data_IF_783004193139
#
_entry.id   IF_783004193139
#
_cell.length_a   1.000
_cell.length_b   1.000
_cell.length_c   1.000
_cell.angle_alpha   90.00
_cell.angle_beta   90.00
_cell.angle_gamma   90.00
#
_symmetry.space_group_name_H-M   'P 1'
#
loop_
_entity.id
_entity.type
_entity.pdbx_description
1 polymer ?
#
# COMPACT_ATOMS: atom_id res chain seq x y z
N UNK A 1 -3.90 -9.39 16.15
CA UNK A 1 -3.87 -8.24 15.45
C UNK A 1 -5.13 -8.56 13.97
N UNK A 2 -6.10 -6.83 13.62
CA UNK A 2 -7.09 -7.38 13.32
C UNK A 2 -6.73 -6.41 12.22
N UNK A 3 -7.45 -7.13 10.89
CA UNK A 3 -7.55 -6.23 9.20
C UNK A 3 -8.78 -5.51 9.56
N UNK A 4 -9.29 -4.39 9.23
CA UNK A 4 -10.50 -3.53 8.87
C UNK A 4 -10.53 -2.65 7.81
N UNK A 5 -11.77 -2.49 7.35
CA UNK A 5 -11.80 -1.23 6.67
C UNK A 5 -11.55 0.58 7.42
N UNK A 6 -11.02 1.36 6.72
CA UNK A 6 -10.46 1.88 7.31
C UNK A 6 -12.02 3.58 7.82
N UNK A 7 -11.95 4.32 8.48
CA UNK A 7 -12.51 5.00 9.01
C UNK A 7 -11.96 6.31 9.16
N UNK A 8 -12.72 7.24 8.79
CA UNK A 8 -12.16 9.18 8.97
C UNK A 8 -11.46 9.18 9.74
N UNK A 9 -11.53 8.31 11.35
CA UNK A 9 -10.38 8.70 12.15
C UNK A 9 -9.04 8.42 12.41
N UNK A 10 -9.11 7.36 11.58
CA UNK A 10 -7.79 6.92 11.34
C UNK A 10 -6.97 7.75 10.05
N UNK A 11 -7.08 9.38 9.38
CA UNK A 11 -6.30 9.80 8.90
C UNK A 11 -5.20 10.30 9.65
N UNK A 12 -5.38 10.57 10.85
CA UNK A 12 -4.43 11.21 11.41
C UNK A 12 -2.95 10.48 11.64
N UNK A 13 -3.13 8.98 12.00
CA UNK A 13 -2.65 7.98 12.64
C UNK A 13 -2.22 7.41 10.96
N UNK A 14 -2.73 7.59 10.11
CA UNK A 14 -2.42 7.27 8.85
C UNK A 14 -0.94 7.84 8.45
N UNK A 15 -1.61 9.53 8.79
CA UNK A 15 -0.53 10.44 8.17
C UNK A 15 0.97 10.19 8.83
N UNK A 16 1.03 9.93 10.40
CA UNK A 16 1.49 9.92 10.80
C UNK A 16 2.74 8.60 10.58
N UNK A 17 2.24 7.36 10.43
CA UNK A 17 3.27 6.75 9.55
C UNK A 17 3.32 6.92 8.34
N UNK A 18 2.93 7.55 7.33
CA UNK A 18 3.16 7.83 6.11
C UNK A 18 4.23 8.83 6.23
N UNK A 19 4.44 9.41 6.92
CA UNK A 19 5.41 10.98 6.94
C UNK A 19 6.65 10.32 7.43
N UNK A 20 6.92 9.03 8.69
CA UNK A 20 7.45 8.34 9.10
C UNK A 20 8.14 7.46 8.57
N UNK A 21 7.55 6.67 7.53
CA UNK A 21 8.00 5.56 6.57
C UNK A 21 8.70 6.27 5.17
N UNK A 22 8.14 7.37 4.81
CA UNK A 22 8.41 8.31 3.17
C UNK A 22 8.74 9.70 3.31
N UNK A 23 9.91 9.97 4.03
CA UNK A 23 9.82 11.33 4.85
C UNK A 23 10.28 12.22 3.75
N UNK A 24 10.52 11.70 2.53
CA UNK A 24 10.95 12.89 1.42
C UNK A 24 9.67 12.69 0.36
N UNK A 25 8.71 11.90 0.38
CA UNK A 25 7.55 11.53 -0.76
C UNK A 25 6.49 11.25 -0.17
N UNK A 26 6.12 11.38 1.01
CA UNK A 26 4.93 11.23 2.32
C UNK A 26 3.78 12.11 1.20
N UNK A 27 2.83 11.00 1.15
CA UNK A 27 1.58 11.82 0.38
C UNK A 27 0.60 12.69 2.02
N UNK A 28 0.27 14.26 0.83
CA UNK A 28 -0.46 15.02 1.99
C UNK A 28 -1.66 14.27 2.68
N UNK A 29 -1.83 15.32 3.68
CA UNK A 29 -2.99 15.32 4.57
C UNK A 29 -4.36 14.96 3.39
N UNK A 30 -4.41 15.99 2.39
CA UNK A 30 -5.14 16.32 1.43
C UNK A 30 -5.41 14.72 0.31
N UNK A 31 -4.11 14.90 0.54
CA UNK A 31 -4.33 13.30 -0.83
C UNK A 31 -4.78 11.82 0.30
N UNK A 32 -4.04 11.73 1.17
CA UNK A 32 -4.77 10.93 2.35
C UNK A 32 -6.49 10.83 2.58
N UNK A 33 -7.14 11.82 3.10
CA UNK A 33 -7.82 12.68 3.27
C UNK A 33 -9.26 12.10 1.97
N UNK A 34 -8.82 12.20 0.68
CA UNK A 34 -9.62 11.99 -0.27
C UNK A 34 -9.37 10.05 -0.58
N UNK A 35 -8.78 9.83 -0.33
CA UNK A 35 -8.11 8.34 -0.61
C UNK A 35 -9.28 7.53 0.61
N UNK A 36 -9.64 8.02 1.97
CA UNK A 36 -10.36 7.32 2.81
C UNK A 36 -11.85 7.96 2.40
N UNK A 37 -11.91 8.52 1.37
CA UNK A 37 -13.48 8.94 0.98
C UNK A 37 -14.35 7.69 0.53
N UNK A 38 -15.31 7.64 0.77
CA UNK A 38 -16.66 6.37 0.73
C UNK A 38 -16.21 6.60 -1.11
N UNK A 39 -15.91 5.28 -1.65
CA UNK A 39 -16.17 5.43 -3.40
C UNK A 39 -15.77 3.79 -3.79
N UNK A 40 -16.93 3.57 -4.80
CA UNK A 40 -16.74 2.69 -5.01
C UNK A 40 -15.72 2.25 -5.96
N UNK A 41 -14.84 3.12 -6.42
CA UNK A 41 -13.58 2.30 -6.74
C UNK A 41 -11.92 2.37 -5.80
N UNK A 42 -12.52 2.50 -4.58
CA UNK A 42 -11.40 2.63 -3.56
C UNK A 42 -11.75 1.89 -2.64
N UNK A 43 -10.63 1.37 -1.74
CA UNK A 43 -10.61 0.61 -0.49
C UNK A 43 -9.30 0.97 0.48
N UNK A 44 -9.31 0.72 1.18
CA UNK A 44 -8.82 1.44 2.56
C UNK A 44 -8.55 0.27 2.99
N UNK A 45 -7.67 -0.96 3.65
CA UNK A 45 -7.62 -1.76 4.93
C UNK A 45 -6.69 -1.37 5.78
N UNK A 46 -6.93 -1.53 7.09
CA UNK A 46 -5.68 -1.10 8.39
C UNK A 46 -5.79 -2.06 9.04
N UNK A 47 -4.74 -2.16 9.57
CA UNK A 47 -4.55 -3.47 10.18
C UNK A 47 -4.05 -2.99 11.76
N UNK A 48 -5.09 -3.55 13.42
CA UNK A 48 -4.58 -2.93 14.04
C UNK A 48 -4.04 -3.93 15.31
N UNK A 49 -2.96 -3.39 16.39
CA UNK A 49 -2.67 -4.30 16.84
C UNK A 49 -2.60 -3.50 18.20
N UNK A 50 -3.15 -4.29 19.31
CA UNK A 50 -3.45 -3.73 20.66
C UNK A 50 -4.51 -2.48 20.51
N UNK A 51 -5.73 -2.24 19.80
CA UNK A 51 -6.45 -1.24 19.51
C UNK A 51 -5.82 0.13 18.79
N UNK A 52 -4.38 0.05 18.40
CA UNK A 52 -4.11 0.94 17.88
C UNK A 52 -3.80 0.62 16.04
N UNK A 53 -4.03 1.26 15.29
CA UNK A 53 -3.75 1.25 13.84
C UNK A 53 -2.04 1.36 13.55
N UNK A 54 -1.44 0.10 13.16
CA UNK A 54 0.29 0.44 13.22
C UNK A 54 0.53 0.06 11.28
N UNK A 55 -0.80 -0.46 10.25
CA UNK A 55 -0.46 -0.27 9.22
C UNK A 55 -1.59 -0.19 8.26
N UNK A 56 -1.69 0.28 6.79
CA UNK A 56 -2.38 0.21 5.85
C UNK A 56 -2.17 -0.31 4.55
N UNK A 57 -2.86 -0.29 3.62
CA UNK A 57 -3.03 -0.66 1.99
C UNK A 57 -4.10 0.01 1.80
N UNK A 58 -3.81 1.01 0.34
CA UNK A 58 -4.51 1.40 -0.52
C UNK A 58 -4.82 1.13 -1.49
N UNK A 59 -6.05 0.79 -2.03
CA UNK A 59 -6.44 -0.20 -3.37
C UNK A 59 -7.30 0.73 -4.33
N UNK A 60 -7.12 0.72 -5.31
CA UNK A 60 -8.10 1.22 -6.48
C UNK A 60 -8.42 0.49 -7.25
N UNK A 61 -10.07 0.32 -7.82
CA UNK A 61 -9.96 -0.81 -8.80
C UNK A 61 -10.70 -0.10 -9.93
N UNK A 62 -10.21 -0.84 -10.68
CA UNK A 62 -10.62 -0.66 -12.23
C UNK A 62 -10.59 -2.09 -12.82
N UNK A 63 -11.52 -2.47 -14.14
CA UNK A 63 -11.95 -2.96 -15.12
C UNK A 63 -10.74 -4.45 -15.04
N UNK A 64 -10.92 -5.73 -13.93
CA UNK A 64 -9.85 -6.53 -14.54
C UNK A 64 -8.69 -6.30 -13.70
N UNK A 65 -8.60 -5.15 -13.39
CA UNK A 65 -7.40 -5.00 -12.33
C UNK A 65 -7.62 -3.98 -10.98
N UNK A 66 -6.77 -4.42 -10.34
CA UNK A 66 -6.28 -3.87 -8.67
C UNK A 66 -5.22 -2.62 -8.58
N UNK A 67 -5.10 -1.45 -8.20
CA UNK A 67 -3.60 -0.95 -8.30
C UNK A 67 -3.87 -0.79 -6.76
N UNK A 68 -2.58 -1.53 -5.81
CA UNK A 68 -2.08 -1.27 -4.80
C UNK A 68 -1.33 0.07 -4.67
N UNK A 69 -2.01 1.33 -4.69
CA UNK A 69 -1.33 2.48 -4.75
C UNK A 69 -0.45 3.05 -3.00
N UNK A 70 -0.83 2.68 -2.25
CA UNK A 70 0.18 2.76 -1.13
C UNK A 70 -0.05 1.89 -0.06
N UNK A 71 1.36 1.71 0.44
CA UNK A 71 1.28 0.74 2.00
C UNK A 71 2.27 1.00 2.52
N UNK A 72 2.21 0.96 4.19
CA UNK A 72 3.43 1.10 5.15
C UNK A 72 2.83 0.70 6.10
N UNK A 73 3.49 0.20 6.92
CA UNK A 73 3.29 -0.19 8.56
C UNK A 73 4.66 0.23 9.33
N UNK A 74 4.07 0.54 10.68
CA UNK A 74 4.89 1.74 11.61
C UNK A 74 6.37 1.03 11.95
N UNK A 75 7.47 2.18 11.16
CA UNK A 75 8.64 1.66 11.17
C UNK A 75 9.40 0.72 12.30
N UNK A 76 8.50 0.93 13.50
CA UNK A 76 8.54 0.44 14.90
C UNK A 76 8.39 -1.09 15.19
N UNK A 77 7.50 -1.87 14.15
CA UNK A 77 6.76 -2.75 13.90
C UNK A 77 7.16 -3.51 12.64
N UNK A 78 8.01 -3.22 11.79
CA UNK A 78 8.41 -3.90 10.55
C UNK A 78 9.14 -5.05 10.84
N UNK A 79 9.21 -5.91 9.78
CA UNK A 79 9.91 -6.82 9.66
C UNK A 79 9.49 -8.07 10.52
N UNK A 80 7.97 -7.94 11.29
CA UNK A 80 7.21 -9.04 12.38
C UNK A 80 6.37 -9.51 11.18
N UNK A 81 5.90 -9.42 9.95
CA UNK A 81 5.28 -10.15 8.83
C UNK A 81 3.94 -9.27 8.65
N UNK A 82 3.69 -7.90 9.14
CA UNK A 82 2.55 -7.05 9.50
C UNK A 82 2.41 -7.05 7.50
N UNK A 83 2.94 -6.08 6.81
CA UNK A 83 3.11 -6.25 5.37
C UNK A 83 2.68 -7.26 4.87
N UNK A 84 3.55 -8.60 5.04
CA UNK A 84 3.14 -9.65 4.64
C UNK A 84 1.55 -10.36 4.85
N UNK A 85 0.87 -9.87 5.78
CA UNK A 85 -0.60 -10.39 6.42
C UNK A 85 -1.39 -8.75 5.50
N UNK A 86 -1.20 -7.98 5.16
CA UNK A 86 -1.46 -6.67 4.76
C UNK A 86 -1.95 -6.84 3.29
N UNK A 87 -0.62 -7.54 2.47
CA UNK A 87 -0.73 -7.89 0.99
C UNK A 87 -1.28 -9.20 1.01
N UNK A 88 -1.17 -10.43 2.25
CA UNK A 88 -2.16 -11.83 1.34
C UNK A 88 -3.64 -10.71 1.48
N UNK A 89 -4.06 -10.29 2.62
CA UNK A 89 -5.12 -9.60 2.74
C UNK A 89 -6.11 -9.06 1.42
N UNK A 90 -5.00 -8.06 0.86
CA UNK A 90 -5.27 -7.60 -0.29
C UNK A 90 -5.24 -8.51 -1.64
N UNK A 91 -4.68 -9.19 -2.05
CA UNK A 91 -4.72 -10.29 -2.98
C UNK A 91 -5.66 -11.43 -2.62
N UNK A 92 -6.08 -11.77 -1.33
CA UNK A 92 -6.99 -12.61 -1.34
C UNK A 92 -9.01 -12.22 -1.19
N UNK A 93 -8.70 -10.97 -1.63
CA UNK A 93 -9.94 -9.83 -1.72
C UNK A 93 -10.08 -9.46 -2.96
N UNK A 94 -8.93 -9.46 -4.15
CA UNK A 94 -9.39 -8.80 -5.02
C UNK A 94 -10.34 -10.37 -6.19
N UNK A 95 -11.34 -9.27 -7.17
CA UNK A 95 -11.88 -10.10 -7.81
C UNK A 95 -11.08 -11.29 -8.43
N UNK A 96 -12.15 -12.61 -8.81
CA UNK A 96 -11.57 -13.46 -9.57
C UNK A 96 -10.66 -12.81 -11.39
N UNK A 97 -10.18 -13.60 -11.79
CA UNK A 97 -9.63 -13.26 -13.52
C UNK A 97 -9.08 -11.77 -13.07
N UNK A 98 -8.55 -10.92 -12.11
CA UNK A 98 -7.96 -9.81 -11.68
C UNK A 98 -6.42 -9.64 -11.92
N UNK A 99 -5.69 -8.51 -12.48
CA UNK A 99 -4.33 -8.46 -12.18
C UNK A 99 -4.47 -7.43 -11.21
N UNK A 100 -3.52 -7.76 -10.26
CA UNK A 100 -2.76 -6.23 -9.35
C UNK A 100 -1.39 -6.01 -9.92
N UNK A 101 -1.66 -4.55 -9.64
CA UNK A 101 -0.47 -3.77 -10.18
C UNK A 101 0.08 -2.78 -8.88
N UNK A 102 1.02 -2.15 -9.02
CA UNK A 102 2.20 -1.77 -7.52
C UNK A 102 2.89 -1.03 -8.43
N UNK A 103 3.14 0.47 -7.80
CA UNK A 103 4.69 0.67 -8.15
C UNK A 103 5.31 1.31 -6.63
N UNK A 104 6.22 0.93 -6.75
CA UNK A 104 7.73 0.90 -5.68
C UNK A 104 8.70 1.63 -5.85
N UNK A 105 9.24 2.60 -5.09
CA UNK A 105 10.39 2.74 -5.01
C UNK A 105 11.81 1.96 -5.34
N UNK A 106 12.39 2.10 -6.41
CA UNK A 106 13.97 1.65 -6.74
C UNK A 106 14.58 1.23 -5.97
N UNK A 107 14.91 2.16 -4.93
CA UNK A 107 15.70 1.48 -3.76
C UNK A 107 14.74 0.93 -2.51
N UNK A 108 13.94 0.87 -1.78
CA UNK A 108 13.27 0.04 -1.50
C UNK A 108 13.07 -1.32 -1.45
N UNK A 109 14.39 -1.92 -1.35
CA UNK A 109 14.56 -3.30 -1.21
C UNK A 109 13.40 -3.94 -0.42
N UNK A 110 13.48 -3.99 0.88
CA UNK A 110 12.57 -4.61 2.00
C UNK A 110 10.85 -4.83 1.14
N UNK A 111 10.57 -3.79 0.50
CA UNK A 111 9.50 -3.95 -0.05
C UNK A 111 9.28 -4.58 -1.23
N UNK A 112 10.04 -4.42 -2.57
CA UNK A 112 10.52 -5.05 -3.58
C UNK A 112 10.63 -6.61 -3.27
N UNK A 113 11.53 -6.79 -2.45
CA UNK A 113 11.51 -8.16 -1.90
C UNK A 113 10.10 -9.09 -1.65
N UNK A 114 9.24 -8.18 -0.26
CA UNK A 114 8.11 -8.79 0.64
C UNK A 114 7.04 -8.97 -1.27
N UNK A 115 7.07 -8.08 -2.21
CA UNK A 115 6.01 -8.36 -3.49
C UNK A 115 6.57 -9.87 -4.39
N UNK A 116 8.06 -9.55 -4.81
CA UNK A 116 8.24 -10.11 -5.72
C UNK A 116 8.30 -11.83 -4.64
N UNK A 117 8.30 -12.24 -3.25
CA UNK A 117 8.33 -13.35 -2.73
C UNK A 117 6.67 -13.62 -2.55
N UNK A 118 5.77 -12.50 -3.25
CA UNK A 118 4.25 -12.95 -3.43
C UNK A 118 3.99 -13.36 -4.69
N UNK A 119 4.80 -13.35 -5.50
CA UNK A 119 4.67 -13.51 -6.88
C UNK A 119 4.57 -12.55 -8.28
N UNK A 120 4.61 -11.10 -7.69
CA UNK A 120 4.75 -9.82 -8.27
C UNK A 120 5.74 -9.77 -9.31
N UNK A 121 5.99 -9.54 -10.60
CA UNK A 121 6.67 -9.68 -11.44
C UNK A 121 7.21 -7.83 -11.88
N UNK A 122 8.51 -7.85 -12.19
CA UNK A 122 8.55 -6.36 -12.60
C UNK A 122 8.13 -6.24 -14.13
N UNK A 123 7.42 -5.04 -14.20
CA UNK A 123 7.70 -5.31 -16.14
C UNK A 123 7.07 -3.78 -16.48
N UNK A 124 8.17 -2.79 -15.57
CA UNK A 124 8.41 -1.42 -16.24
C UNK A 124 9.23 -0.31 -15.09
N UNK A 125 9.80 0.64 -15.62
CA UNK A 125 10.61 1.24 -14.90
C UNK A 125 9.85 2.55 -14.71
N UNK A 126 9.57 3.72 -14.15
CA UNK A 126 8.77 4.86 -14.66
C UNK A 126 10.31 5.78 -13.84
N UNK A 127 11.18 6.66 -14.59
CA UNK A 127 12.18 7.29 -14.02
C UNK A 127 11.11 8.62 -13.68
N UNK A 128 12.28 9.02 -12.64
CA UNK A 128 12.26 10.36 -11.80
C UNK A 128 10.54 10.69 -11.26
N UNK A 129 9.92 9.25 -10.77
CA UNK A 129 8.24 9.17 -10.97
C UNK A 129 8.22 9.75 -9.44
N UNK A 130 8.76 9.69 -8.45
CA UNK A 130 8.54 10.12 -6.89
C UNK A 130 8.99 11.43 -6.52
N UNK A 131 8.29 12.88 -6.27
CA UNK A 131 8.60 13.75 -5.97
C UNK A 131 10.37 13.82 -5.12
N UNK A 132 11.00 13.17 -4.49
CA UNK A 132 11.92 13.35 -4.32
C UNK A 132 13.04 12.78 -5.82
N UNK A 133 12.42 12.92 -6.73
CA UNK A 133 13.19 12.26 -8.60
C UNK A 133 13.73 11.02 -8.01
N UNK A 134 13.24 9.70 -6.96
CA UNK A 134 13.78 8.27 -7.28
C UNK A 134 12.18 8.07 -8.11
N UNK A 135 13.04 6.70 -9.00
CA UNK A 135 12.48 6.01 -9.90
C UNK A 135 11.61 4.96 -9.42
N UNK A 136 10.43 4.67 -9.99
CA UNK A 136 9.34 3.33 -9.52
C UNK A 136 9.79 2.12 -10.35
N UNK A 137 9.72 0.76 -9.99
CA UNK A 137 9.30 -0.35 -10.45
C UNK A 137 7.80 -0.43 -10.40
N UNK A 138 7.68 -1.14 -11.50
CA UNK A 138 6.11 -1.00 -11.74
C UNK A 138 6.06 -2.64 -11.89
N UNK A 139 5.06 -3.02 -11.23
CA UNK A 139 5.21 -4.66 -10.83
C UNK A 139 3.78 -5.02 -11.13
N UNK A 140 3.62 -6.53 -11.00
CA UNK A 140 2.51 -6.90 -11.72
C UNK A 140 1.65 -8.36 -11.15
N UNK A 141 0.96 -8.86 -10.84
CA UNK A 141 0.71 -9.97 -10.51
C UNK A 141 -0.71 -10.65 -11.35
N UNK A 142 -0.50 -11.96 -11.71
CA UNK A 142 -1.99 -12.24 -12.38
C UNK A 142 -2.45 -13.22 -11.70
N UNK A 143 -4.15 -13.15 -11.31
CA UNK A 143 -4.63 -13.92 -10.41
C UNK A 143 -4.93 -14.65 -11.01
#
# INVERSE_FOLDING_TARGET
>A
MIIRASEKGDLARILQIEKSVFPNSAWTRAMISDELTLNVDRKTWVIDSNKELVGYCMLRYGPNEVHLVNMAVDPSLQKIGIGKKLLNHFLDNIPKDSSAYLEVKRGNFPAIKLYLNAGFKDIAIREDYYPDGEDAIVMCLKK
#
